data_IF_080668887652
#
_entry.id   IF_080668887652
#
_cell.length_a   1.000
_cell.length_b   1.000
_cell.length_c   1.000
_cell.angle_alpha   90.00
_cell.angle_beta   90.00
_cell.angle_gamma   90.00
#
_symmetry.space_group_name_H-M   'P 1'
#
loop_
_entity.id
_entity.type
_entity.pdbx_description
1 polymer ?
#
# COMPACT_ATOMS: atom_id res chain seq x y z
N UNK A 1 7.99 34.20 -39.06
CA UNK A 1 7.76 33.79 -39.34
C UNK A 1 8.22 33.23 -38.15
N UNK A 2 7.98 32.60 -38.27
CA UNK A 2 8.48 31.96 -37.73
C UNK A 2 8.44 31.71 -36.81
N UNK A 3 8.46 31.46 -36.30
CA UNK A 3 8.29 31.49 -35.63
C UNK A 3 7.55 30.94 -34.42
N UNK A 4 7.26 31.08 -33.93
CA UNK A 4 6.74 30.58 -33.76
C UNK A 4 6.69 29.57 -33.26
N UNK A 5 6.88 29.10 -32.88
CA UNK A 5 6.51 27.97 -33.07
C UNK A 5 6.81 27.69 -31.67
N UNK A 6 7.80 27.39 -31.55
CA UNK A 6 8.22 27.27 -30.63
C UNK A 6 7.85 27.29 -29.01
N UNK A 7 7.26 27.60 -29.11
CA UNK A 7 6.52 27.42 -27.64
C UNK A 7 6.19 26.52 -27.45
N UNK A 8 5.36 25.61 -27.57
CA UNK A 8 5.12 24.29 -26.64
C UNK A 8 5.81 23.60 -25.80
N UNK A 9 7.12 23.16 -25.88
CA UNK A 9 7.50 21.69 -25.60
C UNK A 9 7.64 22.70 -23.86
N UNK A 10 7.58 23.90 -23.60
CA UNK A 10 8.06 23.61 -21.98
C UNK A 10 6.61 23.20 -21.14
N UNK A 11 5.72 23.07 -21.15
CA UNK A 11 4.41 22.71 -20.45
C UNK A 11 4.83 21.15 -20.81
N UNK A 12 5.04 20.59 -22.29
CA UNK A 12 5.47 18.87 -21.91
C UNK A 12 5.94 18.48 -20.80
N UNK A 13 7.09 19.23 -20.85
CA UNK A 13 8.17 18.92 -19.60
C UNK A 13 7.50 18.74 -18.44
N UNK A 14 6.61 19.63 -17.91
CA UNK A 14 6.12 19.69 -16.82
C UNK A 14 5.02 18.62 -16.76
N UNK A 15 4.44 17.76 -17.60
CA UNK A 15 3.84 16.49 -17.51
C UNK A 15 4.85 15.34 -17.00
N UNK A 16 5.94 15.62 -17.88
CA UNK A 16 6.87 14.47 -17.07
C UNK A 16 7.37 14.46 -15.89
N UNK A 17 7.74 15.39 -15.25
CA UNK A 17 7.76 15.83 -13.94
C UNK A 17 6.61 15.01 -13.23
N UNK A 18 5.51 15.24 -13.07
CA UNK A 18 4.59 14.59 -12.72
C UNK A 18 4.44 13.47 -12.55
N UNK A 19 5.00 12.55 -13.50
CA UNK A 19 5.13 10.77 -13.56
C UNK A 19 5.95 10.79 -12.71
N UNK A 20 7.18 11.48 -11.91
CA UNK A 20 8.46 11.40 -11.31
C UNK A 20 7.53 10.87 -9.69
N UNK A 21 7.25 11.54 -9.51
CA UNK A 21 5.92 11.71 -8.11
C UNK A 21 5.31 10.39 -8.10
N UNK A 22 4.62 9.64 -8.86
CA UNK A 22 4.01 8.91 -9.13
C UNK A 22 4.39 7.23 -8.36
N UNK A 23 5.70 7.51 -8.27
CA UNK A 23 6.89 6.35 -7.15
C UNK A 23 6.20 6.29 -5.81
N UNK A 24 6.18 7.58 -5.46
CA UNK A 24 6.21 7.42 -3.98
C UNK A 24 4.53 6.81 -3.57
N UNK A 25 3.70 6.24 -4.62
CA UNK A 25 2.48 5.53 -3.99
C UNK A 25 2.62 4.08 -4.19
N UNK A 26 3.46 3.65 -3.44
CA UNK A 26 3.42 2.08 -3.01
C UNK A 26 3.21 2.21 -1.77
N UNK A 27 2.70 2.90 -1.28
CA UNK A 27 2.06 2.71 0.03
C UNK A 27 1.47 4.11 0.63
N UNK A 28 0.42 3.73 1.07
CA UNK A 28 -0.04 4.96 1.82
C UNK A 28 -1.55 4.26 3.23
N UNK A 29 -1.48 5.70 3.54
CA UNK A 29 -2.71 5.53 4.78
C UNK A 29 -4.02 5.56 4.72
N UNK A 30 -4.65 4.52 5.22
CA UNK A 30 -6.04 4.72 4.67
C UNK A 30 -6.86 5.48 5.39
N UNK A 31 -7.46 6.63 4.94
CA UNK A 31 -8.32 7.89 5.44
C UNK A 31 -9.68 7.37 6.05
N UNK A 32 -10.00 6.53 5.55
CA UNK A 32 -11.81 6.10 6.36
C UNK A 32 -12.56 5.13 5.16
N UNK A 33 -13.28 4.58 5.43
CA UNK A 33 -13.90 3.59 4.75
C UNK A 33 -13.85 3.64 3.25
N UNK A 34 -14.50 4.90 3.30
CA UNK A 34 -14.58 5.17 1.36
C UNK A 34 -13.18 5.06 0.59
N UNK A 35 -11.75 5.87 1.68
CA UNK A 35 -11.13 5.77 1.07
C UNK A 35 -10.13 4.01 0.99
N UNK A 36 -10.72 3.23 1.93
CA UNK A 36 -9.95 2.03 1.63
C UNK A 36 -11.25 1.27 0.65
N UNK A 37 -12.19 1.31 0.20
CA UNK A 37 -12.68 0.85 -0.52
C UNK A 37 -12.52 1.18 -1.73
N UNK A 38 -12.01 2.19 -2.27
CA UNK A 38 -11.34 2.89 -3.80
C UNK A 38 -10.39 1.93 -3.83
N UNK A 39 -9.19 2.66 -2.48
CA UNK A 39 -7.67 2.27 -2.92
C UNK A 39 -7.76 0.76 -2.69
N UNK A 40 -8.05 -0.06 -2.04
CA UNK A 40 -7.84 -1.77 -1.98
C UNK A 40 -9.04 -2.57 -2.36
N UNK A 41 -10.71 -2.33 -1.52
CA UNK A 41 -11.29 -3.13 -2.75
C UNK A 41 -10.96 -2.82 -4.11
N UNK A 42 -10.67 -2.00 -5.05
CA UNK A 42 -11.43 -1.80 -6.04
C UNK A 42 -9.91 -1.72 -6.46
N UNK A 43 -8.78 -2.13 -6.23
CA UNK A 43 -7.39 -2.12 -6.76
C UNK A 43 -7.35 -3.15 -7.67
N UNK A 44 -6.36 -2.88 -8.69
CA UNK A 44 -6.22 -3.56 -9.67
C UNK A 44 -4.92 -4.58 -9.26
N UNK A 45 -4.76 -4.19 -8.35
CA UNK A 45 -2.92 -4.85 -7.95
C UNK A 45 -3.10 -5.36 -6.43
N UNK A 46 -2.48 -6.49 -6.09
CA UNK A 46 -2.70 -6.80 -4.89
C UNK A 46 -2.64 -5.70 -4.02
N UNK A 47 -3.01 -5.90 -2.72
CA UNK A 47 -2.98 -4.83 -1.86
C UNK A 47 -2.57 -5.99 -0.64
N UNK A 48 -1.79 -5.03 0.29
CA UNK A 48 -1.34 -5.65 1.86
C UNK A 48 -1.71 -4.62 2.78
N UNK A 49 -2.78 -4.94 3.34
CA UNK A 49 -3.38 -4.15 3.96
C UNK A 49 -2.68 -4.55 6.11
N UNK A 50 -2.27 -3.36 6.33
CA UNK A 50 -1.01 -3.44 7.72
C UNK A 50 -2.02 -2.75 8.68
N UNK A 51 -2.74 -3.65 9.35
CA UNK A 51 -3.62 -3.23 10.63
C UNK A 51 -2.47 -2.57 11.75
N UNK A 52 -2.76 -1.41 12.42
CA UNK A 52 -1.64 -1.23 13.27
C UNK A 52 -2.32 -0.03 14.14
N UNK A 53 -1.64 0.08 15.26
CA UNK A 53 -1.88 1.31 16.44
C UNK A 53 -0.66 2.16 16.69
N UNK A 54 -0.94 3.01 17.18
CA UNK A 54 0.27 4.26 17.10
C UNK A 54 0.65 3.91 18.81
N UNK A 55 0.08 3.48 19.55
CA UNK A 55 0.81 2.49 20.89
C UNK A 55 1.54 1.66 20.73
N UNK A 56 1.30 0.51 19.87
CA UNK A 56 1.87 -0.77 19.44
C UNK A 56 3.49 -1.06 19.10
N UNK A 57 3.55 -1.10 20.26
CA UNK A 57 5.47 -1.18 19.64
C UNK A 57 6.01 -2.31 18.50
N UNK A 58 4.76 -3.89 18.50
CA UNK A 58 5.68 -4.62 17.80
C UNK A 58 4.98 -3.94 16.38
N UNK A 59 4.26 -3.10 16.07
CA UNK A 59 3.71 -2.18 14.90
C UNK A 59 4.96 -1.70 14.48
N UNK A 60 5.52 -0.65 15.50
CA UNK A 60 6.63 -0.36 15.04
C UNK A 60 7.75 -0.78 14.42
N UNK A 61 8.03 -1.87 14.56
CA UNK A 61 8.94 -2.30 14.30
C UNK A 61 8.67 -3.21 13.10
N UNK A 62 7.50 -3.50 12.78
CA UNK A 62 7.32 -4.13 11.52
C UNK A 62 6.54 -3.16 10.35
N UNK A 63 6.14 -1.95 10.39
CA UNK A 63 5.87 -1.14 9.06
C UNK A 63 7.30 -0.91 8.50
N UNK A 64 8.41 -0.32 9.03
CA UNK A 64 9.37 0.04 8.06
C UNK A 64 9.90 -1.51 7.46
N UNK A 65 10.01 -2.61 8.18
CA UNK A 65 9.72 -3.85 7.16
C UNK A 65 8.99 -3.91 6.12
N UNK A 66 7.96 -4.52 6.36
CA UNK A 66 6.66 -4.47 5.65
C UNK A 66 7.12 -2.81 4.19
N UNK A 67 7.46 -2.21 4.81
CA UNK A 67 7.44 -1.27 3.30
C UNK A 67 8.42 -1.56 2.65
N UNK A 68 9.41 -1.88 3.44
CA UNK A 68 10.91 -2.23 2.63
C UNK A 68 10.65 -3.42 1.26
N UNK A 69 9.81 -4.36 2.37
CA UNK A 69 9.52 -5.36 1.02
C UNK A 69 8.75 -5.04 -0.30
N UNK A 70 7.75 -4.25 0.44
CA UNK A 70 6.81 -3.97 -0.69
C UNK A 70 7.58 -2.78 -1.71
N UNK A 71 8.32 -2.12 -1.36
CA UNK A 71 9.19 -1.59 -2.55
C UNK A 71 9.74 -2.10 -3.36
N UNK A 72 10.36 -3.79 -2.56
CA UNK A 72 11.11 -4.94 -4.01
C UNK A 72 10.63 -4.78 -4.77
N UNK A 73 9.05 -5.01 -4.97
CA UNK A 73 8.14 -5.22 -5.96
C UNK A 73 7.66 -4.58 -7.13
N UNK A 74 8.88 -3.26 -6.52
CA UNK A 74 8.69 -1.91 -7.58
C UNK A 74 7.43 -1.29 -8.58
N UNK A 75 5.96 -1.39 -7.21
CA UNK A 75 4.88 -1.04 -7.59
C UNK A 75 4.22 -2.56 -7.71
N UNK A 76 4.13 -3.77 -7.90
CA UNK A 76 3.38 -4.66 -8.19
C UNK A 76 2.06 -5.08 -7.11
N UNK A 77 3.20 -4.65 -6.04
CA UNK A 77 1.79 -5.03 -4.62
C UNK A 77 2.45 -3.67 -4.04
N UNK A 78 0.97 -3.19 -3.24
CA UNK A 78 0.56 -1.54 -2.71
C UNK A 78 0.43 -2.08 -1.31
N UNK A 79 1.34 -0.82 -0.31
CA UNK A 79 0.69 -1.36 0.93
C UNK A 79 0.01 -0.24 1.50
N UNK A 80 -1.29 -1.04 2.18
CA UNK A 80 -2.08 0.32 2.84
C UNK A 80 -2.30 -0.04 4.55
N UNK A 81 -1.90 1.20 4.88
CA UNK A 81 -1.52 1.41 6.71
C UNK A 81 -2.99 1.50 6.96
N UNK A 82 -3.79 0.99 8.26
CA UNK A 82 -5.23 0.95 8.46
C UNK A 82 -4.75 1.20 10.15
N UNK A 83 -4.80 2.63 10.56
CA UNK A 83 -4.82 2.61 11.99
C UNK A 83 -6.48 1.97 12.37
N UNK A 84 -6.13 1.26 13.40
CA UNK A 84 -7.52 0.68 14.17
C UNK A 84 -8.15 1.71 15.07
N UNK A 85 -7.25 2.55 15.63
CA UNK A 85 -8.33 3.67 16.99
C UNK A 85 -8.88 4.37 15.70
N UNK A 86 -8.52 4.82 14.47
CA UNK A 86 -9.32 5.63 13.36
C UNK A 86 -10.23 5.18 12.46
N UNK A 87 -9.59 4.01 12.48
CA UNK A 87 -10.83 3.12 11.93
C UNK A 87 -11.31 2.01 12.20
N UNK A 88 -12.09 1.86 13.48
CA UNK A 88 -12.47 0.68 13.66
C UNK A 88 -13.15 -0.43 13.49
N UNK A 89 -14.04 0.12 12.35
CA UNK A 89 -15.04 -0.02 11.36
C UNK A 89 -14.44 -1.24 10.88
N UNK A 90 -13.46 -0.85 10.06
CA UNK A 90 -12.71 -1.11 9.03
C UNK A 90 -12.20 -2.83 9.83
N UNK A 91 -11.50 -2.67 11.66
CA UNK A 91 -10.90 -3.65 12.05
C UNK A 91 -11.89 -4.76 12.31
N UNK A 92 -12.91 -4.29 12.55
CA UNK A 92 -13.77 -5.31 13.34
C UNK A 92 -14.69 -6.03 11.85
N UNK A 93 -14.72 -5.55 10.74
CA UNK A 93 -14.96 -6.13 9.69
C UNK A 93 -13.79 -7.30 8.89
N UNK A 94 -12.43 -6.61 9.54
CA UNK A 94 -11.79 -8.06 9.11
C UNK A 94 -10.99 -8.73 10.61
N UNK A 95 -11.71 -8.96 11.35
CA UNK A 95 -11.71 -9.44 12.45
C UNK A 95 -10.72 -9.17 13.09
N UNK A 96 -9.90 -8.04 13.51
CA UNK A 96 -8.56 -7.90 13.39
C UNK A 96 -9.15 -7.18 15.07
N UNK A 97 -8.36 -8.16 15.75
CA UNK A 97 -8.54 -8.07 17.39
C UNK A 97 -7.44 -7.52 18.27
N UNK A 98 -6.40 -7.84 17.14
CA UNK A 98 -4.83 -7.29 17.91
C UNK A 98 -4.25 -6.69 16.79
N UNK A 99 -3.18 -5.92 17.03
CA UNK A 99 -1.64 -5.73 16.29
C UNK A 99 -0.54 -5.90 16.70
N UNK A 100 0.17 -6.12 15.40
CA UNK A 100 -0.13 -6.00 14.12
C UNK A 100 -0.89 -6.98 13.58
N UNK A 101 -1.57 -6.46 12.24
CA UNK A 101 -2.17 -7.67 11.35
C UNK A 101 -1.38 -7.20 10.00
N UNK A 102 -1.25 -8.54 9.25
CA UNK A 102 -1.06 -7.89 7.62
C UNK A 102 -2.03 -9.11 6.87
N UNK A 103 -2.96 -8.41 5.93
CA UNK A 103 -3.95 -8.86 5.28
C UNK A 103 -3.64 -8.89 3.70
N UNK A 104 -3.49 -10.29 3.15
CA UNK A 104 -2.90 -9.52 1.67
C UNK A 104 -5.11 -9.47 0.71
N UNK A 105 -5.16 -9.09 0.04
CA UNK A 105 -6.32 -8.50 -0.49
C UNK A 105 -6.22 -8.61 -2.02
N UNK A 106 -6.95 -9.26 -2.42
CA UNK A 106 -6.55 -9.16 -4.37
C UNK A 106 -7.98 -9.05 -4.81
N UNK A 107 -8.85 -8.40 -5.56
CA UNK A 107 -9.62 -8.42 -6.48
C UNK A 107 -11.18 -8.21 -5.39
N UNK A 108 -10.69 -7.46 -4.04
CA UNK A 108 -11.42 -7.21 -3.16
C UNK A 108 -11.65 -8.18 -2.08
N UNK A 109 -10.68 -9.82 -2.33
CA UNK A 109 -11.22 -10.77 -1.47
C UNK A 109 -9.83 -10.91 -0.84
N UNK A 110 -9.91 -11.08 1.00
CA UNK A 110 -8.64 -11.42 1.39
C UNK A 110 -8.06 -12.90 1.08
N UNK A 111 -7.19 -13.06 0.96
CA UNK A 111 -6.32 -14.74 0.00
C UNK A 111 -5.10 -14.81 1.42
N UNK A 112 -4.95 -14.06 2.58
CA UNK A 112 -3.84 -14.64 3.48
C UNK A 112 -3.61 -13.63 4.55
N UNK A 113 -3.28 -14.03 5.72
CA UNK A 113 -3.10 -13.31 7.05
C UNK A 113 -2.37 -13.33 7.65
N UNK A 114 -1.36 -12.76 8.26
CA UNK A 114 -0.18 -13.33 8.53
C UNK A 114 -0.41 -11.97 10.11
N UNK A 115 -0.46 -12.55 11.41
CA UNK A 115 -0.51 -12.15 12.87
C UNK A 115 0.83 -11.77 13.23
N UNK A 116 0.98 -10.55 14.27
CA UNK A 116 1.77 -10.59 15.01
C UNK A 116 3.07 -9.81 14.03
N UNK A 117 4.61 -9.95 14.99
CA UNK A 117 5.59 -9.24 14.39
C UNK A 117 6.47 -9.94 13.78
N UNK A 118 6.80 -9.82 12.60
CA UNK A 118 7.44 -11.01 11.63
C UNK A 118 8.92 -10.57 11.04
N UNK A 119 10.02 -11.72 10.42
CA UNK A 119 11.23 -11.14 10.32
C UNK A 119 10.98 -10.98 8.64
N UNK A 120 11.91 -10.36 8.34
CA UNK A 120 11.80 -9.18 6.59
C UNK A 120 11.88 -10.73 5.91
N UNK A 121 12.48 -11.96 5.75
CA UNK A 121 12.37 -13.31 5.41
C UNK A 121 10.74 -13.65 5.09
N UNK A 122 10.62 -13.81 6.12
CA UNK A 122 9.30 -14.01 6.09
C UNK A 122 8.29 -13.13 5.37
N UNK A 123 8.36 -12.00 5.53
CA UNK A 123 7.24 -10.62 4.76
C UNK A 123 7.62 -10.84 3.08
N UNK A 124 9.35 -11.03 3.01
CA UNK A 124 9.57 -11.40 1.75
C UNK A 124 8.94 -12.38 0.95
N UNK A 125 8.70 -13.81 1.26
CA UNK A 125 7.95 -14.37 1.16
C UNK A 125 6.11 -14.30 0.98
N UNK A 126 5.45 -13.84 2.01
CA UNK A 126 4.54 -13.42 1.82
C UNK A 126 4.41 -12.64 0.64
N UNK A 127 4.97 -11.37 0.66
CA UNK A 127 4.59 -10.72 -0.29
C UNK A 127 4.84 -10.99 -1.80
N UNK A 128 6.08 -12.20 -1.59
CA UNK A 128 6.02 -12.76 -3.39
C UNK A 128 5.18 -13.37 -3.84
N UNK A 129 4.54 -13.69 -2.88
CA UNK A 129 3.20 -14.92 -3.39
C UNK A 129 2.40 -13.69 -4.00
N UNK A 130 1.79 -12.93 -4.35
CA UNK A 130 1.17 -12.15 -4.67
C UNK A 130 1.85 -11.57 -5.90
N UNK A 131 2.95 -11.02 -5.50
CA UNK A 131 3.80 -10.32 -6.48
C UNK A 131 3.93 -10.86 -7.90
N UNK A 132 4.25 -11.90 -7.87
CA UNK A 132 4.52 -12.63 -8.64
C UNK A 132 3.86 -13.81 -9.52
N UNK A 133 2.24 -13.24 -9.33
CA UNK A 133 0.97 -13.53 -9.87
C UNK A 133 0.80 -13.13 -11.39
N UNK A 134 0.55 -13.77 -12.42
CA UNK A 134 -0.19 -12.55 -13.47
C UNK A 134 -1.09 -13.18 -14.06
#
# INVERSE_FOLDING_TARGET
MFKTIRKVPLWQIQKINFSVSTQCRESFKVQDLNDFNERVKNSKKPVIVDFFATWCNPCKALTPRIENVIAETKGEVVLAKVDIDENSELALDYDVGSVPVLIAIRNGKVEERLVGLQDTDKLRKFVDKFASQK
#
